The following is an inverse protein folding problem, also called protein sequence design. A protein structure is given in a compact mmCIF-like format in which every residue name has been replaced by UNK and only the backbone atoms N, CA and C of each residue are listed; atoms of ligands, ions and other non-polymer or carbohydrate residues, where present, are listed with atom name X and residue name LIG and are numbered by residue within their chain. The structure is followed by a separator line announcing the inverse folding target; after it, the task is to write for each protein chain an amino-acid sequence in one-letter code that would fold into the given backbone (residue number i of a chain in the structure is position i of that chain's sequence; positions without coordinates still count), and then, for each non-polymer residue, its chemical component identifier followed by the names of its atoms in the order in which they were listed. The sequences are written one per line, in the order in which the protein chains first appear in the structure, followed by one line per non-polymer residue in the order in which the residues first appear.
data_IF_464526202295
#
_entry.id   IF_464526202295
#
_cell.length_a   1.000
_cell.length_b   1.000
_cell.length_c   1.000
_cell.angle_alpha   90.00
_cell.angle_beta   90.00
_cell.angle_gamma   90.00
#
_symmetry.space_group_name_H-M   'P 1'
#
loop_
_entity.id
_entity.type
_entity.pdbx_description
1 polymer ?
#
# COMPACT_ATOMS: atom_id res chain seq x y z
N UNK A 1 15.04 19.99 35.37
CA UNK A 1 14.82 19.09 33.93
C UNK A 1 15.21 19.98 32.59
N UNK A 2 16.53 19.15 32.23
CA UNK A 2 16.63 19.69 30.83
C UNK A 2 15.35 19.42 29.89
N UNK A 3 14.99 20.57 29.33
CA UNK A 3 13.96 20.38 28.17
C UNK A 3 14.87 19.82 26.81
N UNK A 4 15.45 18.55 26.89
CA UNK A 4 16.42 18.12 25.91
C UNK A 4 15.27 17.88 24.26
N UNK A 5 15.04 18.86 23.11
CA UNK A 5 14.58 19.13 22.10
C UNK A 5 15.64 18.50 21.48
N UNK A 6 14.81 17.32 20.29
CA UNK A 6 15.86 16.36 19.52
C UNK A 6 15.37 17.57 18.15
N UNK A 7 16.57 17.37 17.62
CA UNK A 7 16.54 18.40 16.10
C UNK A 7 15.46 17.98 15.47
N UNK A 8 14.71 18.46 14.92
CA UNK A 8 14.04 18.17 13.58
C UNK A 8 14.54 17.52 12.23
N UNK A 9 13.37 16.70 12.15
CA UNK A 9 13.99 15.49 11.15
C UNK A 9 14.57 16.86 9.82
N UNK A 10 15.75 16.08 8.83
CA UNK A 10 16.12 16.69 7.99
C UNK A 10 15.49 15.64 6.54
N UNK A 11 15.09 16.27 5.49
CA UNK A 11 14.48 16.03 4.27
C UNK A 11 15.67 15.18 3.64
N UNK A 12 14.88 13.69 3.14
CA UNK A 12 15.93 12.89 2.74
C UNK A 12 16.28 14.13 1.05
N UNK A 13 17.65 14.18 0.82
CA UNK A 13 17.22 14.63 -0.14
C UNK A 13 16.82 14.14 -1.58
N UNK A 14 16.82 12.59 -1.94
CA UNK A 14 16.19 12.44 -3.31
C UNK A 14 14.51 12.61 -2.54
N UNK A 15 13.94 13.08 -1.75
CA UNK A 15 12.79 13.55 -2.16
C UNK A 15 12.77 14.88 -2.81
N UNK A 16 14.00 15.56 -3.43
CA UNK A 16 13.54 16.80 -3.82
C UNK A 16 13.76 16.18 -4.82
N UNK A 17 13.88 15.18 -5.97
CA UNK A 17 13.32 14.42 -6.75
C UNK A 17 11.87 14.63 -7.52
N UNK A 18 11.02 14.57 -6.40
CA UNK A 18 9.26 14.25 -6.53
C UNK A 18 9.08 15.42 -5.98
N UNK A 19 9.14 16.22 -5.17
CA UNK A 19 8.18 17.02 -4.56
C UNK A 19 9.31 18.35 -3.87
N UNK A 20 8.80 19.94 -4.08
CA UNK A 20 9.67 20.62 -3.67
C UNK A 20 9.74 20.92 -1.76
N UNK A 21 8.61 20.20 -1.39
CA UNK A 21 8.35 20.35 0.31
C UNK A 21 7.62 19.15 0.78
N UNK A 22 7.60 19.20 1.93
CA UNK A 22 6.72 18.38 2.69
C UNK A 22 5.48 18.52 2.58
N UNK A 23 4.41 19.65 2.09
CA UNK A 23 3.21 19.90 1.78
C UNK A 23 3.17 19.60 0.80
N UNK A 24 3.89 19.50 -0.51
CA UNK A 24 3.05 18.37 -1.41
C UNK A 24 3.59 16.85 -1.24
N UNK A 25 4.33 16.64 -0.64
CA UNK A 25 3.94 15.35 -0.05
C UNK A 25 2.03 15.11 0.52
N UNK A 26 1.43 15.87 1.04
CA UNK A 26 -0.01 15.68 1.74
C UNK A 26 -0.76 16.29 0.61
N UNK A 27 -0.58 17.04 -0.16
CA UNK A 27 -1.24 16.48 -1.39
C UNK A 27 -1.58 15.38 -2.38
N UNK A 28 -0.09 14.79 -2.49
CA UNK A 28 -0.21 13.03 -2.96
C UNK A 28 -1.21 12.18 -2.19
N UNK A 29 -0.96 12.31 -1.18
CA UNK A 29 -1.99 11.53 -0.60
C UNK A 29 -3.14 11.83 0.29
N UNK A 30 -3.94 13.11 -0.35
CA UNK A 30 -5.21 13.96 0.18
C UNK A 30 -5.60 13.02 -0.28
N UNK A 31 -6.01 11.74 -1.33
CA UNK A 31 -6.99 11.40 -2.11
C UNK A 31 -7.52 10.37 -1.71
N UNK A 32 -6.26 9.42 -0.87
CA UNK A 32 -5.56 8.31 -0.44
C UNK A 32 -6.93 8.01 0.88
N UNK A 33 -8.30 8.11 0.87
CA UNK A 33 -9.08 7.82 1.65
C UNK A 33 -9.37 6.22 2.10
N UNK A 34 -9.58 6.41 3.27
CA UNK A 34 -10.28 4.77 3.70
C UNK A 34 -11.67 4.66 3.29
N UNK A 35 -12.47 3.76 2.50
CA UNK A 35 -13.30 3.51 2.33
C UNK A 35 -13.95 2.81 3.71
N UNK A 36 -15.51 3.56 3.60
CA UNK A 36 -16.46 2.93 4.67
C UNK A 36 -16.36 0.89 4.07
N UNK A 37 -16.62 0.19 5.62
CA UNK A 37 -17.20 -0.95 4.96
C UNK A 37 -15.84 -1.75 5.25
N UNK A 38 -14.80 -1.42 5.14
CA UNK A 38 -12.97 -1.68 5.34
C UNK A 38 -13.00 -2.58 6.31
N UNK A 39 -12.42 -3.63 6.44
CA UNK A 39 -12.18 -4.51 7.49
C UNK A 39 -10.97 -3.63 8.51
N UNK A 40 -11.66 -3.59 9.83
CA UNK A 40 -10.83 -2.43 11.12
C UNK A 40 -8.86 -2.71 10.70
N UNK A 41 -8.72 -4.56 10.46
CA UNK A 41 -7.31 -4.57 10.51
C UNK A 41 -6.83 -4.15 8.98
N UNK A 42 -7.90 -4.18 7.91
CA UNK A 42 -7.34 -3.50 6.47
C UNK A 42 -7.56 -1.14 6.70
N UNK A 43 -8.21 -1.06 7.31
CA UNK A 43 -8.18 0.22 8.16
C UNK A 43 -6.84 1.09 8.72
N UNK A 44 -6.51 0.20 9.29
CA UNK A 44 -5.12 0.23 10.02
C UNK A 44 -3.75 0.63 8.78
N UNK A 45 -4.07 -0.42 8.92
CA UNK A 45 -2.72 -0.78 6.95
C UNK A 45 -2.92 0.60 6.67
N UNK A 46 -3.98 0.44 5.75
CA UNK A 46 -3.99 1.56 5.16
C UNK A 46 -3.86 2.90 5.10
N UNK A 47 -3.99 3.15 6.53
CA UNK A 47 -3.73 4.36 7.36
C UNK A 47 -2.20 4.69 7.47
N UNK A 48 -1.53 3.50 7.41
CA UNK A 48 -0.15 3.32 7.76
C UNK A 48 0.52 3.74 6.36
N UNK A 49 0.17 2.94 5.38
CA UNK A 49 0.57 3.10 4.19
C UNK A 49 0.88 4.24 3.90
N UNK A 50 -0.46 5.18 4.01
CA UNK A 50 -0.66 6.93 3.88
C UNK A 50 0.14 7.33 4.32
N UNK A 51 0.54 7.34 5.35
CA UNK A 51 1.27 8.02 6.58
C UNK A 51 2.99 7.17 5.88
N UNK A 52 2.89 6.55 5.63
CA UNK A 52 4.80 5.89 5.31
C UNK A 52 5.26 6.74 4.07
N UNK A 53 3.90 6.22 3.06
CA UNK A 53 3.67 7.45 2.08
C UNK A 53 4.24 8.93 2.14
N UNK A 54 3.45 9.52 3.02
CA UNK A 54 3.48 10.81 3.40
C UNK A 54 5.04 11.12 4.15
N UNK A 55 5.25 10.64 4.84
CA UNK A 55 6.96 10.33 5.75
C UNK A 55 8.19 10.11 4.82
N UNK A 56 7.60 9.24 3.77
CA UNK A 56 8.84 9.65 3.06
C UNK A 56 9.56 10.30 2.20
N UNK A 57 9.12 11.64 2.55
CA UNK A 57 10.14 12.52 2.37
C UNK A 57 11.29 13.15 3.46
N UNK A 58 11.28 12.47 4.18
CA UNK A 58 12.11 12.18 5.37
C UNK A 58 13.24 11.03 5.55
N UNK A 59 12.36 10.08 4.84
CA UNK A 59 13.11 8.55 5.06
C UNK A 59 12.46 7.94 3.76
N UNK A 60 13.28 8.08 2.22
CA UNK A 60 12.54 7.70 0.93
C UNK A 60 12.14 6.33 0.89
N UNK A 61 13.51 5.37 1.79
CA UNK A 61 12.73 4.01 1.96
C UNK A 61 11.07 3.50 2.11
N UNK A 62 10.47 4.77 2.90
CA UNK A 62 8.80 4.54 3.49
C UNK A 62 8.48 4.27 2.70
N UNK A 63 8.38 5.04 1.45
CA UNK A 63 7.63 4.80 0.04
C UNK A 63 7.92 3.30 -0.53
N UNK A 64 9.05 2.31 -0.40
CA UNK A 64 8.38 0.94 -0.52
C UNK A 64 7.85 0.23 0.63
N UNK A 65 7.85 0.93 1.96
CA UNK A 65 7.50 0.29 3.00
C UNK A 65 5.99 0.47 2.74
N UNK A 66 5.51 1.23 2.11
CA UNK A 66 4.40 1.60 2.33
C UNK A 66 3.49 1.42 1.17
N UNK A 67 3.66 0.40 -0.35
CA UNK A 67 3.15 -0.40 -1.09
C UNK A 67 3.33 -1.60 -0.75
N UNK A 68 4.69 -2.12 0.16
CA UNK A 68 4.12 -3.20 1.07
C UNK A 68 2.87 -3.67 1.49
N UNK A 69 2.83 -2.54 2.96
CA UNK A 69 1.70 -2.04 3.62
C UNK A 69 0.34 -2.17 2.61
N UNK A 70 0.03 -1.28 1.61
CA UNK A 70 -0.90 -1.34 0.55
C UNK A 70 -1.51 -2.63 0.13
N UNK A 71 0.07 -3.33 -0.16
CA UNK A 71 -0.84 -4.91 -0.85
C UNK A 71 -0.81 -6.07 0.55
N UNK A 72 -0.60 -5.33 1.49
CA UNK A 72 -1.36 -6.39 2.89
C UNK A 72 -2.83 -6.39 2.83
N UNK A 73 -3.08 -4.76 2.72
CA UNK A 73 -4.33 -4.20 2.86
C UNK A 73 -5.64 -5.14 2.18
N UNK A 74 -4.80 -4.99 0.42
CA UNK A 74 -5.90 -5.38 -0.66
C UNK A 74 -5.54 -7.30 -0.15
N UNK A 75 -4.61 -7.92 0.91
CA UNK A 75 -4.80 -9.37 1.15
C UNK A 75 -5.65 -9.67 2.21
N UNK A 76 -6.20 -8.79 2.72
CA UNK A 76 -6.86 -8.62 4.05
C UNK A 76 -8.64 -8.77 3.51
N UNK A 77 -8.60 -7.32 2.42
CA UNK A 77 -9.67 -7.57 2.09
C UNK A 77 -10.52 -8.54 1.24
N UNK A 78 -9.33 -9.36 0.81
CA UNK A 78 -9.57 -10.38 -0.33
C UNK A 78 -10.04 -11.50 0.55
N UNK A 79 -9.56 -11.81 2.00
CA UNK A 79 -9.46 -12.82 3.07
C UNK A 79 -10.93 -12.68 3.27
N UNK A 80 -11.39 -11.39 3.98
CA UNK A 80 -12.65 -11.15 3.68
C UNK A 80 -13.62 -11.20 3.15
N UNK A 81 -13.83 -11.37 1.56
CA UNK A 81 -14.80 -11.14 0.60
C UNK A 81 -14.72 -12.44 -0.21
N UNK A 82 -13.46 -13.13 0.26
CA UNK A 82 -13.67 -14.64 -0.68
C UNK A 82 -14.23 -15.71 0.04
N UNK A 83 -14.79 -16.65 0.49
CA UNK A 83 -15.56 -18.09 0.61
C UNK A 83 -13.92 -18.54 0.62
N UNK A 84 -14.00 -19.43 2.11
CA UNK A 84 -13.04 -20.32 2.63
C UNK A 84 -11.83 -19.70 2.19
N UNK A 85 -11.80 -18.61 1.95
CA UNK A 85 -10.40 -18.15 1.92
C UNK A 85 -8.90 -18.27 3.14
N UNK A 86 -9.77 -18.73 3.98
CA UNK A 86 -8.33 -19.42 5.23
C UNK A 86 -7.25 -18.90 5.49
N UNK A 87 -6.26 -19.98 4.98
CA UNK A 87 -4.75 -19.46 5.56
C UNK A 87 -4.86 -19.34 3.51
N UNK A 88 -4.86 -19.43 2.72
CA UNK A 88 -4.20 -19.48 1.41
C UNK A 88 -3.59 -18.61 0.63
N UNK A 89 -2.22 -18.45 0.35
CA UNK A 89 -1.30 -17.84 -0.09
C UNK A 89 -2.19 -16.64 -1.44
N UNK A 90 -1.77 -15.61 -1.12
CA UNK A 90 -2.48 -14.50 -1.83
C UNK A 90 -2.60 -15.05 -3.64
N UNK A 91 -1.32 -15.75 -3.84
CA UNK A 91 -1.64 -16.13 -5.74
C UNK A 91 -3.08 -16.96 -5.57
N UNK A 92 -3.86 -17.58 -4.66
CA UNK A 92 -4.49 -18.67 -4.46
C UNK A 92 -5.79 -17.52 -4.32
N UNK A 93 -6.37 -16.68 -3.34
CA UNK A 93 -7.23 -15.56 -3.03
C UNK A 93 -7.16 -14.63 -3.99
N UNK A 94 -5.87 -14.41 -5.42
CA UNK A 94 -6.18 -13.67 -6.50
C UNK A 94 -7.12 -14.29 -7.71
N UNK A 95 -6.15 -16.14 -7.78
CA UNK A 95 -7.22 -16.48 -8.71
C UNK A 95 -8.24 -17.05 -8.44
N UNK A 96 -8.51 -17.15 -6.97
CA UNK A 96 -10.09 -17.82 -6.72
C UNK A 96 -10.92 -16.64 -7.06
N UNK A 97 -10.56 -15.44 -6.69
CA UNK A 97 -11.76 -14.06 -6.91
C UNK A 97 -11.72 -13.74 -8.04
N UNK A 98 -10.93 -13.97 -9.07
CA UNK A 98 -10.40 -13.99 -10.48
C UNK A 98 -12.50 -15.00 -11.01
N UNK A 99 -11.86 -16.11 -10.67
CA UNK A 99 -12.88 -16.96 -10.76
C UNK A 99 -13.85 -17.08 -10.95
N UNK A 100 -14.20 -16.44 -9.12
CA UNK A 100 -15.66 -16.00 -8.77
C UNK A 100 -16.08 -14.97 -8.86
N UNK A 101 -15.71 -14.43 -9.87
CA UNK A 101 -15.79 -12.61 -10.44
C UNK A 101 -15.98 -12.18 -9.32
N UNK A 102 -15.29 -12.00 -8.08
CA UNK A 102 -14.99 -10.88 -7.49
C UNK A 102 -13.84 -10.12 -7.67
N UNK A 103 -13.28 -10.36 -8.84
CA UNK A 103 -11.97 -9.40 -9.09
C UNK A 103 -12.53 -9.52 -10.86
N UNK A 104 -12.43 -8.24 -11.37
CA UNK A 104 -11.56 -7.86 -12.34
C UNK A 104 -10.66 -8.78 -13.07
N UNK A 105 -10.40 -8.91 -14.39
CA UNK A 105 -9.38 -9.85 -15.17
C UNK A 105 -7.78 -8.27 -14.64
N UNK A 106 -8.11 -7.05 -14.88
CA UNK A 106 -7.62 -5.86 -14.72
C UNK A 106 -6.82 -5.82 -13.17
N UNK A 107 -7.59 -6.06 -12.15
CA UNK A 107 -7.75 -6.26 -10.87
C UNK A 107 -6.37 -7.10 -10.47
N UNK A 108 -6.93 -8.52 -10.99
CA UNK A 108 -6.19 -9.51 -10.89
C UNK A 108 -4.84 -9.77 -11.38
N UNK A 109 -4.43 -9.10 -12.56
CA UNK A 109 -3.15 -8.48 -12.78
C UNK A 109 -2.39 -7.99 -12.71
N UNK A 110 -2.80 -6.80 -11.80
CA UNK A 110 -2.03 -5.62 -11.05
C UNK A 110 -2.12 -6.44 -9.72
N UNK A 111 -2.62 -7.51 -9.12
CA UNK A 111 -2.33 -7.71 -8.18
C UNK A 111 -1.29 -9.08 -8.23
N UNK A 112 -1.33 -9.42 -9.13
CA UNK A 112 -0.36 -10.74 -9.50
C UNK A 112 1.21 -10.31 -9.59
N UNK A 113 1.11 -9.06 -10.00
CA UNK A 113 2.17 -8.28 -10.18
C UNK A 113 2.56 -7.80 -9.27
N UNK A 114 1.92 -6.79 -8.35
CA UNK A 114 2.28 -6.24 -6.83
C UNK A 114 2.45 -7.33 -6.18
N UNK A 115 2.04 -8.96 -5.58
CA UNK A 115 2.14 -9.88 -4.93
C UNK A 115 3.77 -10.63 -5.66
N UNK A 116 4.32 -10.25 -6.98
CA UNK A 116 5.35 -10.65 -7.58
C UNK A 116 7.30 -10.10 -6.63
N UNK A 117 6.53 -8.43 -6.81
CA UNK A 117 7.46 -7.37 -6.00
C UNK A 117 7.43 -7.66 -4.64
N UNK A 118 6.05 -8.18 -3.45
CA UNK A 118 6.41 -8.46 -2.26
C UNK A 118 6.92 -9.50 -1.82
N UNK A 119 6.90 -10.86 -3.07
CA UNK A 119 7.67 -11.74 -2.29
C UNK A 119 8.94 -11.80 -2.58
N UNK A 120 9.55 -11.05 -3.39
CA UNK A 120 11.28 -10.88 -4.07
C UNK A 120 11.34 -10.00 -2.80
N UNK A 121 10.75 -8.78 -2.28
CA UNK A 121 11.23 -8.20 -1.09
C UNK A 121 11.20 -9.08 0.00
N UNK A 122 10.25 -10.24 0.70
CA UNK A 122 10.11 -10.70 1.73
C UNK A 122 11.00 -11.71 1.70
N UNK A 123 11.38 -12.40 0.57
CA UNK A 123 12.25 -13.71 0.58
C UNK A 123 13.67 -12.97 0.13
N UNK A 124 13.90 -11.99 0.25
CA UNK A 124 15.55 -11.29 0.63
C UNK A 124 16.07 -11.41 -1.03
N UNK A 125 15.05 -11.11 -2.26
CA UNK A 125 15.18 -11.69 -3.72
C UNK A 125 15.98 -10.28 -3.83
N UNK A 126 15.37 -9.57 -3.30
CA UNK A 126 15.43 -7.42 -4.08
C UNK A 126 15.84 -6.82 -2.54
N UNK A 127 17.25 -7.02 -2.10
CA UNK A 127 17.71 -6.54 -0.73
C UNK A 127 17.69 -4.98 -0.15
N UNK A 128 17.86 -4.16 -1.88
CA UNK A 128 18.23 -2.73 -2.30
C UNK A 128 17.30 -2.13 -2.81
N UNK A 129 16.16 -3.23 -3.06
CA UNK A 129 14.83 -1.92 -4.35
C UNK A 129 14.37 -0.86 -3.37
N UNK A 130 14.85 0.09 -3.49
CA UNK A 130 13.70 1.60 -3.28
C UNK A 130 12.99 1.40 -4.15
N UNK A 131 11.70 1.50 -4.22
CA UNK A 131 10.70 2.03 -5.22
C UNK A 131 10.15 3.55 -4.90
N UNK A 132 10.95 4.61 -5.71
CA UNK A 132 11.01 5.86 -5.61
C UNK A 132 9.44 6.43 -5.63
N UNK A 133 8.71 7.14 -4.91
CA UNK A 133 7.80 7.92 -4.83
C UNK A 133 7.33 7.83 -6.12
N UNK A 134 7.74 8.18 -7.26
CA UNK A 134 6.99 8.54 -8.66
C UNK A 134 6.83 6.62 -9.18
N UNK A 135 7.24 5.65 -8.59
CA UNK A 135 6.56 4.31 -8.35
C UNK A 135 5.41 4.40 -7.81
N UNK A 136 6.16 4.40 -6.19
CA UNK A 136 5.16 3.98 -4.94
C UNK A 136 3.63 4.41 -4.88
N UNK A 137 3.57 6.08 -5.29
CA UNK A 137 1.83 6.56 -5.64
C UNK A 137 1.31 6.09 -6.19
N UNK A 138 1.43 5.62 -7.35
CA UNK A 138 0.13 5.00 -8.46
C UNK A 138 0.21 3.45 -7.64
N UNK A 139 0.78 2.92 -7.11
CA UNK A 139 0.65 1.24 -6.85
C UNK A 139 -0.06 1.23 -5.31
N UNK A 140 0.91 2.68 -4.87
CA UNK A 140 -0.87 2.71 -3.58
C UNK A 140 -1.96 2.94 -3.63
N UNK A 141 -1.78 4.07 -4.73
CA UNK A 141 -3.33 4.54 -4.88
C UNK A 141 -4.20 3.23 -5.93
N UNK A 142 -3.33 2.58 -6.53
CA UNK A 142 -4.07 1.07 -7.04
C UNK A 142 -4.62 0.05 -6.36
N UNK A 143 -3.90 0.19 -5.18
CA UNK A 143 -4.61 -0.76 -3.70
C UNK A 143 -5.41 0.14 -3.07
N UNK A 144 -5.62 0.98 -2.47
CA UNK A 144 -6.76 2.25 -2.29
C UNK A 144 -7.98 1.97 -3.13
N UNK A 145 -8.00 2.21 -5.02
CA UNK A 145 -9.47 1.95 -5.78
C UNK A 145 -9.22 0.57 -5.53
N UNK A 146 -8.61 -0.84 -5.26
CA UNK A 146 -9.18 -1.68 -5.98
C UNK A 146 -10.28 -2.52 -3.75
N UNK A 147 -9.59 -1.50 -3.19
CA UNK A 147 -10.22 -2.42 -1.77
C UNK A 147 -11.53 -1.07 -1.86
N UNK A 148 -11.62 0.00 -2.41
CA UNK A 148 -12.72 0.87 -2.69
C UNK A 148 -13.61 -0.15 -3.30
N UNK A 149 -13.32 -0.39 -4.43
CA UNK A 149 -14.25 -0.87 -5.40
C UNK A 149 -14.40 -2.40 -4.43
N UNK A 150 -13.69 -3.18 -3.86
CA UNK A 150 -14.36 -4.39 -3.59
C UNK A 150 -15.63 -4.08 -2.26
N UNK A 151 -15.01 -3.07 -1.33
CA UNK A 151 -16.22 -2.70 -0.45
C UNK A 151 -17.15 -2.06 -0.90
N UNK A 152 -17.19 -1.43 -2.03
CA UNK A 152 -18.43 -0.70 -2.79
C UNK A 152 -19.79 -2.36 -3.95
N UNK A 153 -18.94 -3.18 -3.85
CA UNK A 153 -19.66 -4.01 -4.73
C UNK A 153 -20.05 -4.19 -3.78
N UNK A 154 -21.84 -5.05 -4.40
CA UNK A 154 -22.57 -6.24 -3.39
C UNK A 154 -21.89 -7.63 -3.31
N UNK A 155 -22.36 -7.45 -1.68
CA UNK A 155 -21.99 -8.97 -1.01
C UNK A 155 -22.40 -10.08 -2.05
#
# INVERSE_FOLDING_TARGET
MTTQRLPFPVPDERAHLFVDSYADMHDLVEDLVVPDGVPEAAVTVLRTARELLRQSYYCYEFSTVAVMHSLIAVEIVLRDRIPDAGKKPLYQLIKQGADDGILTARQAEYLDYGRQIRNGMAHGQTTHAVMPPAMAVPMVTTSFTIVTELCTAPA
#
